data_IF_058043639233
#
_entry.id   IF_058043639233
#
_cell.length_a   1.000
_cell.length_b   1.000
_cell.length_c   1.000
_cell.angle_alpha   90.00
_cell.angle_beta   90.00
_cell.angle_gamma   90.00
#
_symmetry.space_group_name_H-M   'P 1'
#
loop_
_entity.id
_entity.type
_entity.pdbx_description
1 polymer ?
#
# COMPACT_ATOMS: atom_id res chain seq x y z
N UNK A 1 -10.95 -15.09 31.10
CA UNK A 1 -8.92 -15.14 31.02
C UNK A 1 -8.60 -15.95 29.98
N UNK A 2 -8.39 -15.06 29.14
CA UNK A 2 -8.02 -16.15 27.88
C UNK A 2 -6.29 -16.50 27.81
N UNK A 3 -5.64 -15.62 28.75
CA UNK A 3 -3.99 -16.28 29.05
C UNK A 3 -4.00 -17.61 29.92
N UNK A 4 -5.16 -17.86 30.98
CA UNK A 4 -5.36 -18.52 31.50
C UNK A 4 -5.71 -20.12 30.95
N UNK A 5 -6.94 -19.87 29.43
CA UNK A 5 -7.14 -21.32 29.08
C UNK A 5 -6.25 -21.25 27.65
N UNK A 6 -5.52 -20.26 27.40
CA UNK A 6 -4.48 -20.74 26.59
C UNK A 6 -3.31 -21.48 26.72
N UNK A 7 -2.86 -21.37 28.47
CA UNK A 7 -1.66 -22.00 29.20
C UNK A 7 -1.83 -23.14 29.14
N UNK A 8 -3.33 -23.29 29.64
CA UNK A 8 -3.66 -24.70 30.40
C UNK A 8 -4.18 -25.78 28.49
N UNK A 9 -4.44 -24.95 27.92
CA UNK A 9 -4.56 -25.85 26.87
C UNK A 9 -2.77 -26.26 26.04
N UNK A 10 -2.23 -25.74 26.40
CA UNK A 10 -0.51 -25.70 25.35
C UNK A 10 -0.09 -26.55 26.41
N UNK A 11 -0.40 -26.81 27.48
CA UNK A 11 -0.15 -27.92 28.73
C UNK A 11 -0.87 -29.21 28.48
N UNK A 12 -1.58 -29.25 28.14
CA UNK A 12 -2.47 -30.87 27.77
C UNK A 12 -1.77 -30.95 26.59
N UNK A 13 -1.64 -30.50 25.60
CA UNK A 13 -1.09 -30.51 24.03
C UNK A 13 0.46 -31.22 24.45
N UNK A 14 1.06 -30.97 25.03
CA UNK A 14 2.27 -31.08 25.46
C UNK A 14 2.52 -32.40 26.73
N UNK A 15 1.56 -32.68 27.67
CA UNK A 15 1.56 -33.75 28.58
C UNK A 15 0.68 -34.89 27.90
N UNK A 16 1.10 -35.96 27.75
CA UNK A 16 0.22 -36.95 27.35
C UNK A 16 -0.43 -37.66 28.76
N UNK A 17 -0.15 -37.36 30.03
CA UNK A 17 -0.81 -37.58 31.58
C UNK A 17 -1.44 -36.27 31.84
N UNK A 18 -2.68 -36.08 31.32
CA UNK A 18 -3.36 -34.90 31.05
C UNK A 18 -4.53 -35.85 32.77
N UNK A 19 -4.38 -34.62 34.01
CA UNK A 19 -4.87 -34.74 35.18
C UNK A 19 -6.51 -34.69 34.51
N UNK A 20 -7.24 -35.44 36.23
CA UNK A 20 -8.94 -35.32 35.68
C UNK A 20 -9.48 -33.66 36.01
N UNK A 21 -8.64 -33.04 36.77
CA UNK A 21 -8.84 -31.74 36.89
C UNK A 21 -9.05 -31.03 35.78
N UNK A 22 -7.72 -31.02 34.92
CA UNK A 22 -7.41 -30.09 33.68
C UNK A 22 -8.46 -30.31 32.74
N UNK A 23 -9.22 -31.72 32.54
CA UNK A 23 -10.17 -31.87 31.71
C UNK A 23 -10.83 -31.21 32.06
N UNK A 24 -11.32 -31.48 33.36
CA UNK A 24 -12.78 -30.55 33.96
C UNK A 24 -12.86 -29.23 33.95
N UNK A 25 -11.52 -28.76 33.86
CA UNK A 25 -11.73 -27.11 33.99
C UNK A 25 -11.63 -26.69 32.65
N UNK A 26 -11.21 -27.39 31.60
CA UNK A 26 -11.51 -27.00 29.75
C UNK A 26 -12.67 -27.22 29.48
N UNK A 27 -13.48 -28.50 29.82
CA UNK A 27 -14.85 -28.04 30.13
C UNK A 27 -15.95 -27.65 30.76
N UNK A 28 -15.16 -26.65 31.97
CA UNK A 28 -16.13 -25.99 32.43
C UNK A 28 -16.19 -24.08 30.80
N UNK A 29 -14.91 -24.16 31.28
CA UNK A 29 -14.64 -23.26 29.43
C UNK A 29 -15.41 -23.24 28.66
N UNK A 30 -15.61 -24.44 28.12
CA UNK A 30 -16.10 -24.85 26.86
C UNK A 30 -17.75 -24.17 27.78
N UNK A 31 -18.17 -24.78 28.32
CA UNK A 31 -19.34 -25.02 29.18
C UNK A 31 -19.78 -23.15 29.42
N UNK A 32 -18.90 -22.31 30.03
CA UNK A 32 -19.19 -20.91 30.24
C UNK A 32 -18.65 -20.23 28.79
N UNK A 33 -18.42 -20.74 27.64
CA UNK A 33 -18.55 -19.91 26.27
C UNK A 33 -19.14 -20.13 25.76
N UNK A 34 -20.59 -21.57 25.57
CA UNK A 34 -21.41 -21.75 24.94
C UNK A 34 -22.28 -21.06 25.72
N UNK A 35 -22.46 -20.77 26.96
CA UNK A 35 -23.44 -19.93 27.97
C UNK A 35 -23.27 -18.78 27.77
N UNK A 36 -22.33 -18.06 26.97
CA UNK A 36 -21.98 -16.52 26.92
C UNK A 36 -22.67 -16.27 25.34
N UNK A 37 -22.26 -17.42 24.46
CA UNK A 37 -22.72 -17.09 23.46
C UNK A 37 -24.02 -17.39 23.06
N UNK A 38 -24.86 -18.11 23.72
CA UNK A 38 -26.41 -18.19 23.74
C UNK A 38 -26.81 -17.18 24.19
N UNK A 39 -26.49 -16.43 25.41
CA UNK A 39 -26.85 -15.25 25.88
C UNK A 39 -26.35 -14.04 25.59
N UNK A 40 -25.32 -13.73 24.55
CA UNK A 40 -25.02 -13.02 23.53
C UNK A 40 -25.94 -12.84 22.55
N UNK A 41 -26.45 -14.45 21.37
CA UNK A 41 -27.55 -14.07 20.71
C UNK A 41 -28.61 -13.91 21.37
N UNK A 42 -29.17 -14.17 22.54
CA UNK A 42 -30.53 -13.50 23.36
C UNK A 42 -30.66 -12.14 23.02
N UNK A 43 -29.36 -11.58 23.74
CA UNK A 43 -28.98 -9.81 23.68
C UNK A 43 -29.59 -9.56 22.43
N UNK A 44 -28.72 -10.09 21.56
CA UNK A 44 -28.93 -9.96 19.73
C UNK A 44 -30.65 -9.70 19.14
N UNK A 45 -31.01 -10.51 19.75
CA UNK A 45 -32.79 -11.00 19.73
C UNK A 45 -33.57 -9.81 20.43
N UNK A 46 -32.72 -9.35 21.03
CA UNK A 46 -33.89 -8.18 22.38
C UNK A 46 -34.53 -8.80 23.37
N UNK A 47 -34.02 -10.11 23.47
CA UNK A 47 -34.75 -10.65 24.64
C UNK A 47 -34.24 -10.46 25.86
N UNK A 48 -32.81 -10.50 25.85
CA UNK A 48 -32.44 -10.06 27.12
C UNK A 48 -31.35 -9.17 27.01
N UNK A 49 -31.60 -7.76 28.20
CA UNK A 49 -30.96 -6.54 28.38
C UNK A 49 -29.45 -6.80 28.70
N UNK A 50 -28.62 -7.57 28.43
CA UNK A 50 -27.42 -7.57 28.97
C UNK A 50 -26.77 -8.83 28.16
N UNK A 51 -25.43 -8.71 27.49
CA UNK A 51 -24.67 -9.29 27.00
C UNK A 51 -23.60 -10.25 27.14
N UNK A 52 -23.55 -10.53 28.80
CA UNK A 52 -22.86 -11.22 29.15
C UNK A 52 -23.44 -11.95 30.51
N UNK A 53 -22.97 -13.22 30.58
CA UNK A 53 -23.68 -13.78 31.39
C UNK A 53 -23.28 -13.46 33.20
N UNK A 54 -22.40 -13.10 32.98
CA UNK A 54 -21.80 -12.39 34.13
C UNK A 54 -22.62 -11.43 34.82
N UNK A 55 -22.72 -10.71 34.44
CA UNK A 55 -23.67 -9.67 34.02
C UNK A 55 -24.90 -9.57 34.74
N UNK A 56 -25.94 -10.43 34.21
CA UNK A 56 -26.85 -10.92 34.76
C UNK A 56 -26.96 -11.65 35.92
N UNK A 57 -26.05 -12.79 36.42
CA UNK A 57 -25.62 -13.46 37.71
C UNK A 57 -25.91 -11.98 38.39
N UNK A 58 -24.65 -11.01 38.40
CA UNK A 58 -24.74 -9.73 39.12
C UNK A 58 -25.66 -9.05 39.53
N UNK A 59 -26.81 -9.05 38.67
CA UNK A 59 -27.92 -8.31 38.44
C UNK A 59 -27.39 -7.05 37.66
N UNK A 60 -26.36 -6.57 37.00
CA UNK A 60 -25.68 -5.26 36.16
C UNK A 60 -26.18 -5.04 35.41
N UNK A 61 -26.39 -3.85 34.95
CA UNK A 61 -26.53 -3.54 33.24
C UNK A 61 -25.69 -2.58 32.76
N UNK A 62 -24.86 -2.73 31.62
CA UNK A 62 -23.84 -1.73 31.24
C UNK A 62 -24.56 -1.06 30.05
N UNK A 63 -25.52 0.31 30.89
CA UNK A 63 -25.92 1.23 29.41
C UNK A 63 -24.73 2.52 29.18
N UNK A 64 -24.57 2.07 27.47
CA UNK A 64 -24.12 3.44 27.19
C UNK A 64 -24.67 4.39 27.06
N UNK A 65 -24.72 5.80 27.62
CA UNK A 65 -25.34 6.83 27.16
C UNK A 65 -25.63 7.10 25.93
N UNK A 66 -26.57 7.26 25.48
CA UNK A 66 -27.14 7.22 24.16
C UNK A 66 -26.93 8.76 23.60
N UNK A 67 -27.08 10.00 24.85
CA UNK A 67 -26.70 11.48 24.60
C UNK A 67 -25.37 11.50 25.09
N UNK A 68 -24.62 12.20 24.64
CA UNK A 68 -23.41 12.82 24.37
C UNK A 68 -23.26 13.46 25.42
N UNK A 69 -22.66 13.19 26.84
CA UNK A 69 -22.40 14.34 27.71
C UNK A 69 -22.67 15.62 27.04
N UNK A 70 -23.56 16.46 28.10
CA UNK A 70 -23.49 17.65 27.22
C UNK A 70 -22.50 19.15 27.55
N UNK A 71 -21.19 18.41 28.61
CA UNK A 71 -20.49 19.06 29.17
C UNK A 71 -19.24 18.90 28.25
N UNK A 72 -19.35 18.24 27.48
CA UNK A 72 -18.24 17.69 26.44
C UNK A 72 -17.96 18.54 25.08
N UNK A 73 -19.58 19.17 24.83
CA UNK A 73 -19.65 19.61 23.07
C UNK A 73 -18.57 19.71 22.33
N UNK A 74 -17.75 20.93 23.05
CA UNK A 74 -16.23 21.44 22.43
C UNK A 74 -15.39 20.50 22.26
N UNK A 75 -15.29 19.67 22.76
CA UNK A 75 -14.05 18.09 23.07
C UNK A 75 -14.89 17.70 21.91
N UNK A 76 -16.02 17.40 21.49
CA UNK A 76 -16.48 16.92 20.19
C UNK A 76 -16.28 17.78 19.21
N UNK A 77 -16.48 19.18 19.13
CA UNK A 77 -16.19 19.43 17.96
C UNK A 77 -15.19 19.97 17.42
N UNK A 78 -13.68 19.92 18.44
CA UNK A 78 -12.22 20.12 18.49
C UNK A 78 -12.20 18.86 18.00
N UNK A 79 -12.13 17.62 18.17
CA UNK A 79 -11.72 16.27 17.67
C UNK A 79 -12.28 16.20 16.22
N UNK A 80 -13.84 16.58 15.89
CA UNK A 80 -14.09 16.62 14.46
C UNK A 80 -13.23 17.76 13.28
N UNK A 81 -13.10 18.59 13.97
CA UNK A 81 -12.42 20.17 13.23
C UNK A 81 -10.52 19.42 13.13
N UNK A 82 -10.49 19.06 14.38
CA UNK A 82 -8.94 17.72 13.84
C UNK A 82 -8.93 17.24 12.76
N UNK A 83 -10.03 16.17 12.82
CA UNK A 83 -10.21 15.12 11.73
C UNK A 83 -10.52 15.99 10.28
N UNK A 84 -11.33 16.71 10.27
CA UNK A 84 -11.79 17.59 8.68
C UNK A 84 -9.88 18.27 8.37
N UNK A 85 -9.17 18.65 9.64
CA UNK A 85 -7.77 19.58 9.13
C UNK A 85 -7.54 18.02 8.33
N UNK A 86 -7.07 17.03 9.76
CA UNK A 86 -5.80 15.82 8.96
C UNK A 86 -6.08 15.72 7.43
N UNK A 87 -7.36 15.35 6.74
CA UNK A 87 -7.79 15.06 5.97
C UNK A 87 -7.52 15.94 4.96
N UNK A 88 -8.01 18.22 5.01
CA UNK A 88 -7.22 18.87 4.74
C UNK A 88 -5.71 18.95 4.36
N UNK A 89 -5.07 18.47 5.76
CA UNK A 89 -3.72 18.50 5.11
C UNK A 89 -2.89 17.35 3.91
N UNK A 90 -3.75 16.16 4.21
CA UNK A 90 -3.08 14.88 3.29
C UNK A 90 -3.91 15.52 1.65
N UNK A 91 -5.05 16.23 1.36
CA UNK A 91 -5.29 17.06 0.58
C UNK A 91 -4.14 17.80 -0.12
N UNK A 92 -3.55 18.67 0.49
CA UNK A 92 -2.14 19.90 0.30
C UNK A 92 -1.16 18.58 0.00
N UNK A 93 -0.84 18.18 0.73
CA UNK A 93 0.01 17.31 0.36
C UNK A 93 -0.15 16.55 -0.77
N UNK A 94 -0.99 15.77 -1.04
CA UNK A 94 -1.42 15.56 -2.53
C UNK A 94 -1.17 15.87 -3.44
N UNK A 95 -1.98 17.23 -3.65
CA UNK A 95 -1.45 18.78 -4.76
C UNK A 95 -0.11 18.71 -4.87
N UNK A 96 0.64 18.93 -3.70
CA UNK A 96 1.77 19.59 -3.72
C UNK A 96 2.63 18.51 -4.76
N UNK A 97 2.26 17.43 -4.05
CA UNK A 97 3.26 16.16 -4.67
C UNK A 97 3.00 15.91 -6.07
N UNK A 98 1.98 16.24 -6.96
CA UNK A 98 1.16 16.07 -8.16
C UNK A 98 2.00 17.26 -8.64
N UNK A 99 1.79 18.59 -8.13
CA UNK A 99 2.77 19.59 -9.08
C UNK A 99 4.58 19.43 -8.93
N UNK A 100 5.05 18.75 -8.05
CA UNK A 100 6.10 18.72 -8.38
C UNK A 100 6.62 17.80 -9.19
N UNK A 101 5.83 16.57 -8.97
CA UNK A 101 5.97 15.70 -10.86
C UNK A 101 6.03 15.95 -12.29
N UNK A 102 4.46 16.98 -12.16
CA UNK A 102 4.97 18.28 -13.27
C UNK A 102 5.76 18.86 -13.70
N UNK A 103 6.71 19.12 -12.53
CA UNK A 103 7.59 20.63 -12.73
C UNK A 103 8.62 20.04 -12.85
N UNK A 104 8.68 18.55 -12.39
CA UNK A 104 10.29 17.62 -12.92
C UNK A 104 10.01 17.49 -14.49
N UNK A 105 8.74 17.11 -15.24
CA UNK A 105 8.89 16.90 -16.72
C UNK A 105 8.35 18.24 -17.46
N UNK A 106 7.64 19.06 -16.85
CA UNK A 106 7.09 19.90 -18.06
C UNK A 106 7.51 21.33 -17.84
N UNK A 107 8.54 21.93 -16.70
CA UNK A 107 8.91 23.40 -16.39
C UNK A 107 10.62 23.38 -17.11
N UNK A 108 10.94 22.60 -17.58
CA UNK A 108 12.22 22.44 -18.67
C UNK A 108 11.76 23.02 -20.27
N UNK A 109 11.88 24.26 -20.06
CA UNK A 109 12.25 24.83 -21.38
C UNK A 109 13.38 24.10 -22.34
N UNK A 110 13.05 22.94 -23.23
CA UNK A 110 13.95 21.67 -24.07
C UNK A 110 15.16 23.14 -24.13
N UNK A 111 16.28 22.82 -23.77
CA UNK A 111 17.37 23.63 -24.29
C UNK A 111 17.27 23.74 -25.80
N UNK A 112 18.16 24.47 -26.39
CA UNK A 112 17.87 25.09 -27.81
C UNK A 112 19.42 23.43 -28.23
N UNK A 113 18.55 23.28 -29.04
CA UNK A 113 19.34 22.09 -29.58
C UNK A 113 20.94 22.52 -29.72
N UNK A 114 21.64 21.34 -29.31
CA UNK A 114 23.39 21.80 -29.60
C UNK A 114 23.85 21.60 -30.75
N UNK A 115 24.36 22.56 -31.27
CA UNK A 115 24.77 22.30 -32.78
C UNK A 115 25.82 21.22 -33.13
N UNK A 116 25.05 20.85 -34.23
CA UNK A 116 25.61 19.38 -34.43
C UNK A 116 26.98 19.44 -34.93
N UNK A 117 27.92 19.00 -34.67
CA UNK A 117 29.26 18.40 -34.28
C UNK A 117 29.11 17.61 -35.97
N UNK A 118 29.77 18.40 -36.84
CA UNK A 118 30.26 17.70 -37.98
C UNK A 118 31.13 16.26 -37.92
N UNK A 119 30.50 15.27 -38.30
CA UNK A 119 31.31 14.15 -37.98
C UNK A 119 31.99 13.55 -39.05
N UNK A 120 33.08 12.76 -39.09
CA UNK A 120 33.61 12.51 -40.38
C UNK A 120 32.72 11.54 -41.15
N UNK A 121 32.74 11.59 -42.49
CA UNK A 121 31.47 11.24 -43.13
C UNK A 121 31.98 9.33 -43.49
N UNK A 122 32.63 8.95 -42.75
CA UNK A 122 33.17 7.53 -42.37
C UNK A 122 32.09 7.26 -41.13
N UNK A 123 32.66 7.84 -40.42
CA UNK A 123 31.65 7.64 -38.49
C UNK A 123 30.23 8.05 -39.27
N UNK A 124 29.87 8.40 -39.90
CA UNK A 124 28.59 9.08 -40.48
C UNK A 124 27.69 7.79 -40.89
N UNK A 125 28.04 6.99 -41.57
CA UNK A 125 28.08 5.67 -42.27
C UNK A 125 27.45 4.40 -41.55
N UNK A 126 28.39 4.10 -40.29
CA UNK A 126 28.67 3.30 -39.32
C UNK A 126 27.59 3.65 -38.37
N UNK A 127 26.61 5.00 -38.03
CA UNK A 127 25.81 4.79 -37.54
C UNK A 127 24.54 4.79 -37.28
N UNK A 128 23.63 4.04 -36.69
CA UNK A 128 22.51 4.26 -36.73
C UNK A 128 21.56 5.35 -37.31
N UNK A 129 20.93 5.07 -38.69
CA UNK A 129 19.74 6.44 -39.34
C UNK A 129 19.31 7.22 -37.92
N UNK A 130 18.86 8.19 -38.56
CA UNK A 130 17.78 9.15 -37.92
C UNK A 130 16.16 8.46 -37.97
N UNK A 131 15.77 8.00 -36.67
CA UNK A 131 14.50 7.73 -36.54
C UNK A 131 14.93 5.97 -36.50
N UNK A 132 15.55 5.33 -36.78
CA UNK A 132 16.10 3.67 -35.77
C UNK A 132 16.46 3.63 -34.48
N UNK A 133 16.28 2.54 -34.28
CA UNK A 133 16.74 2.12 -32.59
C UNK A 133 17.85 1.46 -32.65
N UNK A 134 18.53 1.86 -32.11
CA UNK A 134 20.29 1.37 -31.74
C UNK A 134 19.96 0.03 -31.46
N UNK A 135 19.14 -0.56 -30.92
CA UNK A 135 19.19 -2.07 -30.66
C UNK A 135 18.67 -3.24 -31.78
N UNK A 136 17.95 -2.82 -32.30
CA UNK A 136 17.20 -3.46 -33.39
C UNK A 136 17.51 -3.05 -34.73
N UNK A 137 18.50 -1.88 -34.67
CA UNK A 137 18.54 -1.25 -36.33
C UNK A 137 17.46 -1.07 -37.25
N UNK A 138 16.02 -1.32 -36.90
CA UNK A 138 14.68 -1.14 -37.77
C UNK A 138 14.11 0.28 -36.58
N UNK A 139 13.39 0.92 -37.82
CA UNK A 139 12.65 1.85 -38.02
C UNK A 139 11.87 1.73 -36.36
N UNK A 140 11.81 3.17 -35.51
CA UNK A 140 11.54 2.74 -33.89
C UNK A 140 10.11 2.88 -34.01
N UNK A 141 9.43 1.25 -33.69
CA UNK A 141 8.30 0.67 -32.97
C UNK A 141 8.20 1.51 -31.29
N UNK A 142 6.82 1.93 -31.23
CA UNK A 142 6.60 2.43 -30.18
C UNK A 142 7.63 3.57 -29.48
N UNK A 143 7.90 4.85 -30.00
CA UNK A 143 9.21 5.63 -29.18
C UNK A 143 9.37 5.75 -27.51
N UNK A 144 10.22 5.31 -27.33
CA UNK A 144 10.29 5.09 -26.00
C UNK A 144 11.46 5.80 -25.70
N UNK A 145 11.56 7.12 -24.68
CA UNK A 145 13.07 7.99 -24.64
C UNK A 145 13.41 7.40 -23.12
N UNK A 146 14.60 7.06 -23.22
CA UNK A 146 15.42 7.19 -21.85
C UNK A 146 15.72 8.12 -21.25
N UNK A 147 15.18 9.10 -20.04
CA UNK A 147 15.39 9.71 -19.56
C UNK A 147 16.69 10.18 -19.06
N UNK A 148 18.01 9.43 -18.65
CA UNK A 148 18.89 9.22 -17.79
C UNK A 148 20.00 8.81 -19.65
N UNK A 149 19.55 8.61 -20.14
CA UNK A 149 20.63 8.80 -21.53
C UNK A 149 20.58 9.48 -22.72
N UNK A 150 19.30 9.90 -22.62
CA UNK A 150 19.01 10.82 -23.80
C UNK A 150 18.49 9.81 -25.42
N UNK A 151 18.54 8.84 -25.46
CA UNK A 151 18.45 7.99 -26.50
C UNK A 151 16.84 7.44 -26.84
N UNK A 152 16.53 6.90 -28.08
CA UNK A 152 15.40 6.90 -27.88
C UNK A 152 15.32 5.64 -28.53
N UNK A 153 14.41 4.59 -28.13
CA UNK A 153 14.27 3.07 -28.51
C UNK A 153 13.05 2.78 -28.94
N UNK A 154 13.07 1.71 -29.21
CA UNK A 154 11.53 0.80 -29.36
C UNK A 154 11.35 0.04 -27.61
N UNK A 155 10.09 0.37 -27.59
CA UNK A 155 9.60 0.21 -26.34
C UNK A 155 10.34 -1.25 -25.81
N UNK A 156 10.06 -2.42 -26.77
CA UNK A 156 10.07 -3.93 -26.22
C UNK A 156 11.55 -3.98 -26.48
N UNK A 157 12.74 -3.02 -27.16
CA UNK A 157 14.27 -3.43 -26.98
C UNK A 157 14.58 -2.90 -25.62
N UNK A 158 14.47 -1.71 -25.49
CA UNK A 158 15.05 -0.95 -24.17
C UNK A 158 14.68 -1.74 -22.60
N UNK A 159 13.19 -2.20 -22.95
CA UNK A 159 12.57 -2.93 -21.84
C UNK A 159 13.03 -4.40 -21.79
N UNK A 160 13.17 -5.09 -22.89
CA UNK A 160 14.12 -6.72 -22.54
C UNK A 160 15.98 -6.28 -21.98
N UNK A 161 16.44 -5.32 -22.76
CA UNK A 161 17.92 -5.36 -22.35
C UNK A 161 17.76 -4.72 -21.02
N UNK A 162 17.07 -4.00 -20.06
CA UNK A 162 17.02 -3.12 -18.98
C UNK A 162 16.62 -4.19 -18.12
N UNK A 163 15.73 -5.15 -18.01
CA UNK A 163 15.48 -6.23 -17.65
C UNK A 163 16.27 -7.18 -16.97
N UNK A 164 17.26 -7.58 -18.09
CA UNK A 164 18.58 -8.23 -18.87
C UNK A 164 19.86 -7.54 -17.40
N UNK A 165 20.06 -7.00 -18.05
CA UNK A 165 21.39 -5.89 -17.66
C UNK A 165 21.48 -4.75 -16.45
N UNK A 166 20.11 -4.31 -16.88
CA UNK A 166 20.06 -2.96 -15.93
C UNK A 166 20.52 -1.86 -16.10
N UNK A 167 21.08 -1.84 -17.44
CA UNK A 167 22.05 -0.53 -18.33
C UNK A 167 21.56 -0.32 -19.14
N UNK A 168 21.84 0.91 -19.94
CA UNK A 168 21.33 1.55 -21.35
C UNK A 168 22.07 1.05 -22.07
N UNK A 169 21.90 0.48 -23.63
CA UNK A 169 22.62 -0.37 -24.27
C UNK A 169 23.88 0.62 -24.65
N UNK A 170 23.27 2.04 -24.89
CA UNK A 170 24.66 2.89 -25.56
C UNK A 170 25.42 3.01 -24.77
N UNK A 171 25.11 3.79 -23.33
CA UNK A 171 25.80 4.53 -22.71
C UNK A 171 26.13 3.81 -21.47
N UNK A 172 25.73 2.65 -21.18
CA UNK A 172 26.05 1.29 -20.12
C UNK A 172 25.22 2.32 -18.76
N UNK A 173 24.80 2.99 -18.64
CA UNK A 173 24.07 4.46 -17.31
C UNK A 173 23.12 3.24 -16.73
N UNK A 174 22.99 2.90 -15.49
CA UNK A 174 22.44 2.37 -15.02
C UNK A 174 20.46 2.68 -14.61
N UNK A 175 19.83 2.07 -15.68
CA UNK A 175 18.34 2.42 -15.81
C UNK A 175 17.40 1.60 -15.28
N UNK A 176 16.47 2.09 -15.13
CA UNK A 176 15.24 1.76 -13.71
C UNK A 176 13.80 1.92 -15.04
N UNK A 177 12.51 1.32 -14.95
CA UNK A 177 11.68 1.41 -15.32
C UNK A 177 10.93 2.76 -15.31
N UNK A 178 11.62 3.64 -14.24
CA UNK A 178 10.45 4.79 -13.94
C UNK A 178 11.72 5.97 -15.30
N UNK A 179 12.76 5.58 -15.44
CA UNK A 179 13.24 6.69 -16.27
C UNK A 179 13.41 6.05 -17.71
N UNK A 180 12.59 5.20 -17.74
CA UNK A 180 11.95 5.53 -19.41
C UNK A 180 10.10 6.02 -19.54
N UNK A 181 10.45 6.72 -20.56
CA UNK A 181 9.14 7.53 -21.09
C UNK A 181 8.33 7.30 -22.23
N UNK A 182 7.71 6.82 -22.66
CA UNK A 182 6.54 6.55 -23.89
C UNK A 182 6.59 8.01 -24.71
N UNK A 183 7.14 8.02 -25.49
CA UNK A 183 6.54 9.36 -26.41
C UNK A 183 5.33 8.97 -27.01
N UNK A 184 4.42 9.86 -27.26
CA UNK A 184 3.15 9.60 -28.19
C UNK A 184 2.97 11.05 -29.04
N UNK A 185 3.48 10.82 -30.36
CA UNK A 185 3.06 11.30 -31.25
C UNK A 185 1.57 11.72 -31.19
N UNK A 186 1.89 13.58 -31.34
CA UNK A 186 0.31 14.13 -31.64
C UNK A 186 -0.13 14.38 -32.72
#
# INVERSE_FOLDING_TARGET
MPYVERKLRSRIIRHKDTSPWEQRLLSAFHAFHAAKAAHTFLYLVKYASNHSPIFRFLGLTLRYPSEPPKEDQWTYVVLKMLEVLAFFLQFVQWWYSNDQRRKVGGTLINPEAMPRKQLPKEVQQSLAQRGECPVCLLSIQTPTACSVSGYVFCWKCIVSHMKEHGTCPVTQYPISLDDLVRIYET
#
